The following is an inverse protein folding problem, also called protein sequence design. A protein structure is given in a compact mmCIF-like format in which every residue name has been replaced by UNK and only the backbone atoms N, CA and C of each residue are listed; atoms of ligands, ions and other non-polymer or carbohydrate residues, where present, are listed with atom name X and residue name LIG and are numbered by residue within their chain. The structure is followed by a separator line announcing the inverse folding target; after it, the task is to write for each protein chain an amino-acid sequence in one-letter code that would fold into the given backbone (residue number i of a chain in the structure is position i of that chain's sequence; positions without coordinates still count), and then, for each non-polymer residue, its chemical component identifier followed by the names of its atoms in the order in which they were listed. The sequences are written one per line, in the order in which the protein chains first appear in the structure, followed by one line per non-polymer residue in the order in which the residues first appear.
data_IF_564209891167
#
_entry.id   IF_564209891167
#
_cell.length_a   1.000
_cell.length_b   1.000
_cell.length_c   1.000
_cell.angle_alpha   90.00
_cell.angle_beta   90.00
_cell.angle_gamma   90.00
#
_symmetry.space_group_name_H-M   'P 1'
#
loop_
_entity.id
_entity.type
_entity.pdbx_description
1 polymer ?
#
# COMPACT_ATOMS: atom_id res chain seq x y z
N UNK A 1 -5.02 25.23 -0.14
CA UNK A 1 -4.55 24.34 -0.26
C UNK A 1 -4.86 23.17 0.60
N UNK A 2 -6.23 23.02 0.49
CA UNK A 2 -6.81 21.89 1.73
C UNK A 2 -6.15 20.19 0.88
N UNK A 3 -5.83 19.26 1.50
CA UNK A 3 -5.37 18.14 1.23
C UNK A 3 -5.35 17.19 2.49
N UNK A 4 -5.25 15.89 2.81
CA UNK A 4 -5.25 14.54 3.55
C UNK A 4 -3.24 15.12 4.16
N UNK A 5 -2.65 15.74 3.05
CA UNK A 5 -0.97 16.05 3.54
C UNK A 5 -0.90 17.12 3.46
N UNK A 6 -1.42 18.68 3.64
CA UNK A 6 -1.77 19.61 4.30
C UNK A 6 -1.08 20.15 5.32
N UNK A 7 -1.45 19.23 6.26
CA UNK A 7 -0.63 19.62 7.82
C UNK A 7 0.14 18.07 8.50
N UNK A 8 1.32 18.04 8.97
CA UNK A 8 1.96 17.15 9.77
C UNK A 8 0.76 16.37 10.38
N UNK A 9 0.00 16.71 11.26
CA UNK A 9 -1.25 15.83 11.95
C UNK A 9 -1.98 14.73 11.02
N UNK A 10 -2.41 15.96 9.78
CA UNK A 10 -3.55 15.25 8.63
C UNK A 10 -2.27 14.10 7.93
N UNK A 11 -1.05 14.11 8.04
CA UNK A 11 -0.37 13.28 6.70
C UNK A 11 0.29 12.06 7.92
N UNK A 12 -0.01 12.06 8.79
CA UNK A 12 0.46 10.73 9.79
C UNK A 12 -0.10 9.97 9.50
N UNK A 13 -1.84 9.67 10.12
CA UNK A 13 -2.84 8.98 9.13
C UNK A 13 -2.45 8.03 8.07
N UNK A 14 -2.56 8.77 6.83
CA UNK A 14 -2.23 8.59 5.56
C UNK A 14 -0.53 8.07 5.41
N UNK A 15 0.13 8.67 6.51
CA UNK A 15 2.06 8.10 6.07
C UNK A 15 2.15 6.67 6.77
N UNK A 16 1.27 6.35 7.95
CA UNK A 16 1.77 5.20 8.72
C UNK A 16 0.92 4.11 7.46
N UNK A 17 -0.18 4.24 7.12
CA UNK A 17 -0.70 3.01 6.11
C UNK A 17 -0.52 3.16 5.72
N UNK A 18 0.25 3.68 4.86
CA UNK A 18 1.10 3.65 3.66
C UNK A 18 2.40 2.63 3.82
N UNK A 19 3.09 2.69 4.65
CA UNK A 19 3.88 2.33 5.48
C UNK A 19 3.93 1.38 5.93
N UNK A 20 2.52 0.82 6.63
CA UNK A 20 2.62 -0.27 6.89
C UNK A 20 2.17 -1.06 5.69
N UNK A 21 1.64 -1.08 4.69
CA UNK A 21 0.79 -1.33 3.93
C UNK A 21 2.06 -1.87 2.93
N UNK A 22 3.14 -1.69 3.04
CA UNK A 22 3.96 -1.67 2.40
C UNK A 22 4.81 -2.77 2.87
N UNK A 23 5.37 -2.09 4.17
CA UNK A 23 6.12 -3.01 5.15
C UNK A 23 6.10 -4.81 4.98
N UNK A 24 4.60 -5.00 5.81
CA UNK A 24 3.81 -6.46 5.66
C UNK A 24 4.24 -7.73 4.81
N UNK A 25 3.28 -6.82 3.52
CA UNK A 25 3.73 -7.72 2.19
C UNK A 25 5.13 -7.93 1.85
N UNK A 26 6.04 -6.83 1.90
CA UNK A 26 7.29 -7.10 1.88
C UNK A 26 8.16 -7.76 2.83
N UNK A 27 7.68 -8.15 4.15
CA UNK A 27 8.39 -8.90 5.09
C UNK A 27 7.71 -10.31 5.15
N UNK A 28 6.11 -10.66 4.66
CA UNK A 28 5.77 -11.86 4.07
C UNK A 28 6.93 -12.58 3.20
N UNK A 29 6.73 -11.56 2.21
CA UNK A 29 7.52 -12.32 0.79
C UNK A 29 9.06 -12.78 1.30
N UNK A 30 9.62 -11.90 1.64
CA UNK A 30 11.62 -12.13 2.65
C UNK A 30 11.03 -12.88 3.25
N UNK A 31 9.94 -13.34 4.18
CA UNK A 31 9.74 -14.51 5.09
C UNK A 31 9.88 -16.02 4.06
N UNK A 32 8.84 -16.12 3.44
CA UNK A 32 8.43 -16.86 2.59
C UNK A 32 10.07 -17.36 1.51
N UNK A 33 11.13 -16.62 1.37
CA UNK A 33 11.78 -16.67 -0.03
C UNK A 33 13.04 -16.71 0.88
N UNK A 34 13.23 -17.09 2.34
CA UNK A 34 14.33 -16.71 3.11
C UNK A 34 15.44 -17.11 2.62
N UNK A 35 15.17 -18.96 2.13
CA UNK A 35 16.15 -19.92 1.94
C UNK A 35 16.43 -19.67 0.32
N UNK A 36 16.01 -18.74 -0.50
CA UNK A 36 16.46 -18.11 -2.46
C UNK A 36 16.82 -17.47 -2.04
N UNK A 37 18.23 -17.65 -2.12
CA UNK A 37 19.12 -15.78 -2.01
C UNK A 37 17.98 -14.84 -3.89
N UNK A 38 18.14 -16.08 -4.65
CA UNK A 38 17.65 -15.00 -5.95
C UNK A 38 16.18 -14.80 -5.79
N UNK A 39 15.66 -15.12 -4.87
CA UNK A 39 14.25 -14.77 -4.56
C UNK A 39 13.76 -13.18 -4.09
N UNK A 40 15.18 -13.24 -2.90
CA UNK A 40 14.86 -11.46 -2.33
C UNK A 40 14.90 -10.50 -2.87
N UNK A 41 15.05 -10.51 -4.05
CA UNK A 41 15.14 -9.39 -4.83
C UNK A 41 13.55 -8.67 -5.62
N UNK A 42 12.94 -9.96 -5.36
CA UNK A 42 11.62 -9.73 -5.69
C UNK A 42 10.69 -8.85 -4.80
N UNK A 43 11.17 -8.87 -3.59
CA UNK A 43 9.82 -8.43 -2.33
C UNK A 43 9.22 -7.15 -2.74
N UNK A 44 9.89 -6.35 -3.88
CA UNK A 44 8.74 -5.20 -4.30
C UNK A 44 7.45 -5.24 -4.63
N UNK A 45 7.49 -6.65 -5.36
CA UNK A 45 6.28 -6.75 -6.42
C UNK A 45 5.04 -6.96 -5.36
N UNK A 46 5.12 -7.48 -3.73
CA UNK A 46 3.77 -7.51 -3.74
C UNK A 46 3.66 -6.31 -2.68
N UNK A 47 4.31 -5.28 -2.89
CA UNK A 47 4.45 -3.73 -2.27
C UNK A 47 3.59 -2.59 -3.20
N UNK A 48 3.20 -3.38 -4.37
CA UNK A 48 3.15 -2.48 -5.48
C UNK A 48 1.57 -2.38 -5.75
N UNK A 49 1.13 -1.08 -5.60
CA UNK A 49 -0.49 -0.99 -5.07
C UNK A 49 -1.03 -0.11 -7.15
N UNK A 50 -1.63 -0.96 -7.44
CA UNK A 50 -2.28 0.21 -8.66
C UNK A 50 -3.88 1.06 -8.36
N UNK A 51 -3.56 2.42 -8.67
CA UNK A 51 -4.50 2.98 -7.80
C UNK A 51 -5.65 3.09 -8.93
N UNK A 52 -5.10 2.99 -10.05
CA UNK A 52 -6.26 3.29 -11.39
C UNK A 52 -7.29 1.90 -10.96
N UNK A 53 -6.51 0.67 -10.68
CA UNK A 53 -7.50 -0.64 -10.57
C UNK A 53 -8.54 -0.13 -9.17
N UNK A 54 -7.63 0.38 -7.91
CA UNK A 54 -8.33 0.73 -6.64
C UNK A 54 -9.48 1.96 -7.04
N UNK A 55 -9.40 2.93 -7.92
CA UNK A 55 -10.33 3.47 -7.61
C UNK A 55 -11.37 3.40 -8.29
N UNK A 56 -11.48 2.71 -9.74
CA UNK A 56 -12.42 2.07 -10.21
C UNK A 56 -13.23 0.79 -10.28
N UNK A 57 -12.59 -0.12 -8.57
CA UNK A 57 -13.46 -0.89 -8.06
C UNK A 57 -14.37 0.05 -6.94
N UNK A 58 -13.82 1.41 -6.03
CA UNK A 58 -13.98 2.02 -5.45
C UNK A 58 -15.32 2.61 -6.06
N UNK A 59 -15.08 3.02 -7.23
CA UNK A 59 -16.36 3.72 -7.99
C UNK A 59 -17.38 3.01 -8.66
N UNK A 60 -17.27 1.71 -8.47
CA UNK A 60 -18.60 0.27 -8.61
C UNK A 60 -19.14 0.15 -7.44
N UNK A 61 -18.22 -0.06 -6.35
CA UNK A 61 -18.88 -0.60 -5.08
C UNK A 61 -20.16 0.81 -4.40
N UNK A 62 -19.00 2.19 -4.73
CA UNK A 62 -19.39 3.41 -3.72
C UNK A 62 -20.49 4.15 -4.05
N UNK A 63 -21.13 3.57 -4.90
CA UNK A 63 -22.57 4.25 -5.04
C UNK A 63 -23.80 4.08 -3.92
N UNK A 64 -23.04 2.91 -2.87
CA UNK A 64 -24.04 2.84 -1.93
C UNK A 64 -22.91 3.68 -0.25
N UNK A 65 -21.63 4.62 -0.33
CA UNK A 65 -21.07 4.97 0.50
C UNK A 65 -20.79 6.22 0.98
N UNK A 66 -21.42 7.05 -0.30
CA UNK A 66 -21.53 8.91 -0.57
C UNK A 66 -22.67 8.70 -0.61
#
# INVERSE_FOLDING_TARGET
MEGELSSFSKMLVPGIAAVGGMVLPAAVYIYINYNNPENLSGWAIPTATDIAFSLAVLLVIGKKFL
#
